data_IF_786810856557
#
_entry.id   IF_786810856557
#
_cell.length_a   1.000
_cell.length_b   1.000
_cell.length_c   1.000
_cell.angle_alpha   90.00
_cell.angle_beta   90.00
_cell.angle_gamma   90.00
#
_symmetry.space_group_name_H-M   'P 1'
#
loop_
_entity.id
_entity.type
_entity.pdbx_description
1 polymer ?
#
# COMPACT_ATOMS: atom_id res chain seq x y z
N UNK A 1 25.23 -14.45 -0.17
CA UNK A 1 26.30 -14.54 0.84
C UNK A 1 26.12 -13.40 1.56
N UNK A 2 26.43 -12.46 0.94
CA UNK A 2 26.07 -11.20 2.40
C UNK A 2 25.01 -10.75 2.66
N UNK A 3 24.10 -10.86 2.23
CA UNK A 3 22.61 -10.91 3.05
C UNK A 3 22.08 -12.09 4.31
N UNK A 4 22.73 -13.34 4.08
CA UNK A 4 22.93 -14.22 4.89
C UNK A 4 23.77 -13.69 6.24
N UNK A 5 24.74 -13.07 5.92
CA UNK A 5 25.74 -12.40 7.18
C UNK A 5 24.76 -11.32 7.86
N UNK A 6 24.19 -10.83 6.81
CA UNK A 6 23.10 -9.47 7.35
C UNK A 6 22.15 -10.53 8.23
N UNK A 7 21.72 -11.25 7.78
CA UNK A 7 20.45 -11.50 8.25
C UNK A 7 20.64 -12.32 9.95
N UNK A 8 22.03 -13.09 9.75
CA UNK A 8 22.87 -13.27 11.28
C UNK A 8 23.13 -12.51 12.33
N UNK A 9 23.39 -11.29 11.89
CA UNK A 9 23.66 -10.27 12.73
C UNK A 9 22.24 -9.46 13.14
N UNK A 10 21.25 -9.24 12.23
CA UNK A 10 20.00 -8.71 12.81
C UNK A 10 19.36 -9.78 13.60
N UNK A 11 19.30 -10.85 13.65
CA UNK A 11 18.07 -11.79 13.94
C UNK A 11 19.17 -12.79 14.98
N UNK A 12 19.41 -12.85 16.56
CA UNK A 12 19.92 -13.85 17.46
C UNK A 12 19.23 -14.89 17.14
N UNK A 13 20.78 -15.77 16.77
CA UNK A 13 20.31 -17.33 17.15
C UNK A 13 19.80 -17.60 15.22
N UNK A 14 19.69 -17.11 14.69
CA UNK A 14 19.86 -17.25 13.16
C UNK A 14 21.03 -18.03 12.62
N UNK A 15 21.18 -18.97 12.21
CA UNK A 15 22.02 -19.64 11.26
C UNK A 15 21.94 -20.02 10.53
N UNK A 16 22.28 -19.27 8.87
CA UNK A 16 21.96 -19.53 7.31
C UNK A 16 22.06 -20.75 7.12
N UNK A 17 21.96 -21.79 6.52
CA UNK A 17 21.83 -22.94 6.05
C UNK A 17 21.76 -23.19 4.63
N UNK A 18 20.73 -21.91 3.93
CA UNK A 18 20.57 -21.60 2.68
C UNK A 18 19.94 -20.41 2.43
N UNK A 19 20.35 -19.74 1.23
CA UNK A 19 19.71 -18.57 0.38
C UNK A 19 19.04 -19.04 -1.18
N UNK A 20 17.73 -18.30 -1.10
CA UNK A 20 17.52 -18.17 -2.40
C UNK A 20 17.37 -16.64 -3.19
N UNK A 21 17.10 -16.40 -3.93
CA UNK A 21 16.88 -15.12 -4.40
C UNK A 21 15.44 -14.90 -4.62
N UNK A 22 15.08 -13.69 -4.08
CA UNK A 22 13.25 -13.31 -3.39
C UNK A 22 13.14 -11.76 -4.65
N UNK A 23 12.04 -12.11 -5.15
CA UNK A 23 11.58 -11.16 -6.21
C UNK A 23 11.09 -9.47 -5.68
N UNK A 24 12.14 -8.31 -5.69
CA UNK A 24 12.04 -6.83 -5.23
C UNK A 24 12.34 -5.77 -6.29
N UNK A 25 11.48 -4.93 -6.14
CA UNK A 25 12.53 -3.82 -7.04
C UNK A 25 14.08 -3.94 -7.01
N UNK A 26 14.47 -4.28 -8.29
CA UNK A 26 15.73 -4.66 -8.01
C UNK A 26 16.69 -2.86 -8.21
N UNK A 27 15.97 -1.81 -8.68
CA UNK A 27 16.21 -0.59 -8.50
C UNK A 27 17.31 0.08 -6.69
N UNK A 28 15.67 -0.74 -6.13
CA UNK A 28 15.85 0.09 -4.65
C UNK A 28 16.60 -1.13 -3.70
N UNK A 29 16.26 -2.16 -3.96
CA UNK A 29 16.37 -3.25 -3.09
C UNK A 29 17.35 -4.44 -3.65
N UNK A 30 18.06 -5.16 -3.10
CA UNK A 30 18.54 -6.62 -2.70
C UNK A 30 18.00 -7.34 -1.96
N UNK A 31 17.00 -8.06 -2.35
CA UNK A 31 16.69 -9.10 -1.69
C UNK A 31 16.82 -10.70 -2.09
N UNK A 32 16.64 -11.62 -0.71
CA UNK A 32 16.54 -12.78 -0.91
C UNK A 32 15.41 -12.76 0.62
N UNK A 33 15.22 -14.36 0.32
CA UNK A 33 14.90 -15.81 1.12
C UNK A 33 16.10 -16.64 1.82
N UNK A 34 16.49 -16.17 3.15
CA UNK A 34 17.72 -17.16 3.87
C UNK A 34 16.63 -18.40 5.10
N UNK A 35 17.02 -19.28 4.52
CA UNK A 35 16.82 -20.54 4.80
C UNK A 35 17.60 -20.99 6.34
N UNK A 36 17.35 -21.04 7.72
CA UNK A 36 18.27 -21.27 8.92
C UNK A 36 18.41 -22.64 8.78
N UNK A 37 18.93 -23.23 9.81
CA UNK A 37 19.48 -24.43 10.26
C UNK A 37 18.03 -25.37 10.87
N UNK A 38 17.65 -24.88 11.06
CA UNK A 38 15.79 -25.41 12.05
C UNK A 38 15.29 -25.43 10.66
N UNK A 39 15.16 -25.21 9.46
CA UNK A 39 14.35 -25.13 8.09
C UNK A 39 13.20 -23.93 7.97
N UNK A 40 13.74 -22.68 9.25
CA UNK A 40 12.28 -21.72 8.91
C UNK A 40 13.09 -20.29 8.45
N UNK A 41 12.10 -20.42 7.24
CA UNK A 41 12.38 -19.06 6.21
C UNK A 41 12.45 -17.86 6.34
N UNK A 42 13.12 -16.66 6.32
CA UNK A 42 13.25 -15.56 6.42
C UNK A 42 13.75 -14.25 5.31
N UNK A 43 12.56 -13.51 4.82
CA UNK A 43 13.19 -12.18 4.00
C UNK A 43 13.92 -11.29 4.38
N UNK A 44 14.59 -11.10 3.68
CA UNK A 44 16.22 -9.97 3.51
C UNK A 44 15.80 -8.85 2.93
N UNK A 45 15.74 -7.75 3.33
CA UNK A 45 15.47 -6.35 2.19
C UNK A 45 16.32 -6.25 2.56
N UNK A 46 17.56 -5.24 1.42
CA UNK A 46 18.83 -4.41 1.71
C UNK A 46 18.52 -3.21 0.93
N UNK A 47 18.62 -1.99 1.67
CA UNK A 47 18.21 -0.91 0.56
C UNK A 47 19.76 -1.00 -0.14
N UNK A 48 19.57 -0.24 -1.39
CA UNK A 48 20.67 0.08 -2.24
C UNK A 48 21.33 1.45 -2.13
N UNK A 49 20.39 2.65 -1.61
CA UNK A 49 20.18 4.02 -1.36
C UNK A 49 19.68 4.63 -0.16
N UNK A 50 20.11 5.82 0.13
CA UNK A 50 19.10 6.48 1.69
C UNK A 50 17.79 6.13 1.48
N UNK A 51 17.51 6.66 0.40
CA UNK A 51 15.77 7.18 -0.02
C UNK A 51 15.18 5.87 0.80
N UNK A 52 15.65 4.63 -0.26
CA UNK A 52 14.99 3.05 -0.29
C UNK A 52 15.25 2.50 1.15
N UNK A 53 16.68 3.26 1.78
CA UNK A 53 16.75 3.09 3.72
C UNK A 53 15.49 3.72 4.17
N UNK A 54 15.02 4.89 3.80
CA UNK A 54 13.77 5.29 4.43
C UNK A 54 12.54 5.11 4.26
N UNK A 55 12.48 4.60 3.43
CA UNK A 55 11.00 3.49 2.91
C UNK A 55 11.03 2.61 3.99
N UNK A 56 11.94 1.65 3.98
CA UNK A 56 11.88 0.56 4.75
C UNK A 56 11.54 0.83 6.37
N UNK A 57 12.43 2.29 7.15
CA UNK A 57 11.91 2.29 8.40
C UNK A 57 10.50 3.14 8.49
N UNK A 58 10.04 3.95 7.60
CA UNK A 58 8.83 4.62 7.30
C UNK A 58 7.93 3.02 7.40
N UNK A 59 8.19 1.84 6.56
CA UNK A 59 7.35 0.95 6.63
C UNK A 59 6.84 0.43 8.05
N UNK A 60 8.58 0.48 8.76
CA UNK A 60 8.51 -0.20 10.03
C UNK A 60 7.30 0.25 10.68
N UNK A 61 7.63 1.72 11.18
CA UNK A 61 6.55 2.80 11.61
C UNK A 61 5.14 2.41 11.64
N UNK A 62 4.54 1.74 10.44
CA UNK A 62 3.34 1.74 9.96
C UNK A 62 3.00 0.13 10.18
N UNK A 63 4.25 -0.97 10.26
CA UNK A 63 4.18 -2.33 10.97
C UNK A 63 4.09 -2.42 12.01
N UNK A 64 4.34 -1.54 13.21
CA UNK A 64 4.26 -1.79 14.23
C UNK A 64 2.64 -1.07 15.02
N UNK A 65 2.24 -0.19 14.33
CA UNK A 65 1.26 0.10 14.59
C UNK A 65 0.02 -0.83 14.60
N UNK A 66 0.21 -1.84 13.75
CA UNK A 66 -0.36 -3.19 13.52
C UNK A 66 -0.59 -3.78 15.07
N UNK A 67 -1.70 -3.70 15.43
CA UNK A 67 -1.31 -4.92 17.08
C UNK A 67 -2.00 -6.02 17.10
N UNK A 68 -1.10 -6.94 17.75
CA UNK A 68 -1.91 -8.49 17.76
C UNK A 68 -3.41 -8.83 17.24
N UNK A 69 -4.22 -7.88 17.92
CA UNK A 69 -5.47 -7.62 18.15
C UNK A 69 -6.04 -7.78 16.52
N UNK A 70 -5.54 -6.56 16.32
CA UNK A 70 -5.57 -6.03 14.53
C UNK A 70 -5.47 -7.06 13.48
N UNK A 71 -3.96 -7.51 13.64
CA UNK A 71 -3.38 -8.64 12.62
C UNK A 71 -4.16 -10.00 12.97
N UNK A 72 -4.86 -10.47 14.30
CA UNK A 72 -5.75 -11.80 14.29
C UNK A 72 -7.02 -11.58 13.42
N UNK A 73 -7.57 -10.13 13.18
CA UNK A 73 -8.75 -9.87 12.52
C UNK A 73 -8.32 -9.76 11.35
N UNK A 74 -7.57 -9.42 10.71
CA UNK A 74 -7.23 -9.83 9.56
C UNK A 74 -7.26 -10.84 9.15
N UNK A 75 -7.69 -10.94 7.64
CA UNK A 75 -7.68 -12.09 6.62
C UNK A 75 -7.08 -12.95 5.91
N UNK A 76 -5.47 -11.95 5.53
CA UNK A 76 -4.23 -11.74 5.19
C UNK A 76 -3.38 -11.78 6.48
N UNK A 77 -1.88 -12.02 6.44
CA UNK A 77 -1.15 -11.68 7.13
C UNK A 77 -0.47 -10.45 6.90
N UNK A 78 -0.01 -9.43 7.57
CA UNK A 78 0.57 -7.98 7.70
C UNK A 78 1.97 -8.76 7.98
N UNK A 79 3.32 -8.27 7.51
CA UNK A 79 4.63 -8.29 7.46
C UNK A 79 5.10 -8.13 9.14
N UNK A 80 6.39 -8.73 9.73
CA UNK A 80 6.55 -8.74 10.62
C UNK A 80 8.25 -8.93 10.89
N UNK A 81 8.92 -7.39 11.25
CA UNK A 81 10.57 -7.43 11.07
C UNK A 81 10.97 -8.03 12.41
N UNK A 82 11.66 -9.17 12.30
CA UNK A 82 12.40 -9.93 13.20
C UNK A 82 13.54 -9.27 13.96
N UNK A 83 14.43 -8.54 12.56
CA UNK A 83 15.41 -8.13 13.22
C UNK A 83 16.29 -6.75 11.64
N UNK A 84 16.67 -6.04 12.30
CA UNK A 84 17.24 -4.85 11.16
C UNK A 84 18.74 -4.95 12.03
N UNK A 85 19.89 -4.14 10.73
CA UNK A 85 21.70 -4.34 10.81
C UNK A 85 21.47 -3.17 10.33
N UNK A 86 22.31 -2.33 10.78
CA UNK A 86 22.64 -0.83 10.21
C UNK A 86 24.12 -1.45 9.23
N UNK A 87 24.19 -0.28 8.45
CA UNK A 87 25.37 -0.75 7.39
C UNK A 87 25.78 0.71 7.12
N UNK A 88 26.46 1.74 7.53
CA UNK A 88 26.35 2.92 7.68
C UNK A 88 25.33 3.36 7.34
N UNK A 89 24.55 4.36 6.35
CA UNK A 89 24.12 5.07 6.45
C UNK A 89 22.26 4.00 6.28
N UNK A 90 22.72 2.92 5.73
CA UNK A 90 21.39 2.19 4.94
C UNK A 90 21.33 1.11 6.11
N UNK A 91 19.85 0.42 5.90
CA UNK A 91 19.83 -0.26 7.21
C UNK A 91 18.84 -1.41 6.60
N UNK A 92 19.16 -2.74 6.65
CA UNK A 92 18.85 -4.20 6.44
C UNK A 92 17.76 -4.43 7.15
N UNK A 93 16.62 -4.75 6.92
CA UNK A 93 15.69 -5.69 7.40
C UNK A 93 15.49 -6.83 7.39
N UNK A 94 15.30 -7.93 8.35
CA UNK A 94 14.91 -9.18 8.18
C UNK A 94 13.42 -9.88 8.70
N UNK A 95 12.82 -9.70 7.89
CA UNK A 95 10.96 -10.03 8.10
C UNK A 95 10.76 -11.84 8.30
N UNK A 96 10.01 -12.08 8.95
CA UNK A 96 9.56 -13.24 8.77
C UNK A 96 8.93 -13.77 7.62
N UNK A 97 9.47 -14.85 6.82
CA UNK A 97 9.10 -15.15 5.74
C UNK A 97 7.49 -15.80 5.59
N UNK A 98 6.87 -15.23 4.82
CA UNK A 98 5.14 -15.43 4.19
C UNK A 98 5.18 -16.42 2.95
N UNK A 99 4.55 -17.65 3.12
CA UNK A 99 4.21 -18.56 2.33
C UNK A 99 3.39 -17.48 0.88
N UNK A 100 4.26 -17.98 -0.63
CA UNK A 100 3.54 -17.33 -1.42
C UNK A 100 4.00 -16.28 -1.96
N UNK A 101 3.72 -16.18 -3.57
CA UNK A 101 4.53 -15.04 -4.58
C UNK A 101 3.66 -13.89 -4.73
N UNK A 102 4.04 -12.65 -5.44
CA UNK A 102 3.27 -11.91 -6.17
C UNK A 102 3.59 -12.49 -7.48
N UNK A 103 2.28 -12.25 -8.19
CA UNK A 103 1.95 -12.39 -9.30
C UNK A 103 2.12 -11.32 -10.45
N UNK A 104 2.11 -11.53 -11.67
CA UNK A 104 2.31 -10.14 -13.10
C UNK A 104 0.87 -10.72 -12.88
N UNK A 105 0.16 -9.18 -13.23
CA UNK A 105 -1.42 -9.14 -13.30
C UNK A 105 -2.25 -9.99 -14.24
N UNK A 106 -1.78 -9.89 -15.39
CA UNK A 106 -1.57 -11.17 -16.09
C UNK A 106 -2.10 -12.63 -15.96
N UNK A 107 -0.90 -13.57 -15.21
CA UNK A 107 -1.29 -13.93 -14.24
C UNK A 107 -2.14 -14.05 -13.10
N UNK A 108 -1.90 -13.32 -12.60
CA UNK A 108 -3.12 -12.90 -11.44
C UNK A 108 -3.94 -13.18 -11.81
N UNK A 109 -4.79 -12.53 -12.67
CA UNK A 109 -6.41 -12.49 -13.69
C UNK A 109 -6.51 -13.89 -14.05
N UNK A 110 -5.30 -14.52 -14.73
CA UNK A 110 -5.77 -15.60 -15.39
C UNK A 110 -5.80 -17.12 -14.33
N UNK A 111 -5.18 -16.97 -12.91
CA UNK A 111 -5.47 -17.43 -11.92
C UNK A 111 -6.59 -17.67 -11.71
N UNK A 112 -7.73 -16.82 -12.01
CA UNK A 112 -9.52 -16.42 -11.90
C UNK A 112 -9.74 -17.43 -10.19
N UNK A 113 -10.61 -17.68 -10.34
CA UNK A 113 -11.19 -19.35 -9.02
C UNK A 113 -11.47 -18.18 -8.03
N UNK A 114 -11.33 -18.27 -6.38
CA UNK A 114 -11.19 -17.83 -6.02
C UNK A 114 -10.49 -16.24 -5.52
N UNK A 115 -8.96 -16.68 -6.15
CA UNK A 115 -8.15 -15.25 -6.40
C UNK A 115 -8.79 -13.71 -6.01
N UNK A 116 -10.06 -13.48 -7.22
CA UNK A 116 -10.41 -12.29 -7.05
C UNK A 116 -11.56 -11.80 -5.84
N UNK A 117 -12.02 -13.17 -5.14
CA UNK A 117 -13.26 -12.86 -3.98
C UNK A 117 -11.73 -12.54 -2.94
N UNK A 118 -11.04 -13.68 -3.08
CA UNK A 118 -9.90 -13.36 -1.51
C UNK A 118 -9.01 -11.77 -2.05
N UNK A 119 -8.95 -10.87 -2.88
CA UNK A 119 -8.54 -10.02 -2.92
C UNK A 119 -9.73 -8.60 -3.21
N UNK A 120 -11.09 -8.89 -2.72
CA UNK A 120 -12.15 -7.88 -2.44
C UNK A 120 -12.27 -8.07 -0.73
N UNK A 121 -11.61 -9.28 -0.17
CA UNK A 121 -12.22 -9.45 1.36
C UNK A 121 -11.12 -8.83 2.00
N UNK A 122 -9.64 -8.50 0.78
CA UNK A 122 -8.17 -8.27 1.78
C UNK A 122 -8.79 -6.75 1.79
N UNK A 123 -8.96 -5.95 0.43
CA UNK A 123 -8.82 -5.14 0.40
C UNK A 123 -10.47 -4.03 1.45
N UNK A 124 -11.33 -5.05 1.82
CA UNK A 124 -12.13 -4.67 2.81
C UNK A 124 -12.13 -4.92 4.19
N UNK A 125 -10.73 -5.56 4.44
CA UNK A 125 -9.97 -5.67 5.44
C UNK A 125 -9.64 -4.30 6.12
N UNK A 126 -8.45 -4.54 4.62
CA UNK A 126 -7.62 -2.93 4.72
C UNK A 126 -8.65 -1.62 5.20
N UNK A 127 -9.72 -1.17 4.53
CA UNK A 127 -10.22 -0.41 4.66
C UNK A 127 -11.50 -0.33 5.61
N UNK A 128 -11.48 -1.14 6.67
CA UNK A 128 -12.09 -1.86 7.91
C UNK A 128 -11.12 -1.41 8.98
N UNK A 129 -10.10 -1.26 8.89
CA UNK A 129 -8.61 -1.11 9.76
C UNK A 129 -9.43 0.12 10.97
N UNK A 130 -8.90 0.37 11.77
CA UNK A 130 -9.36 1.71 12.58
C UNK A 130 -8.95 2.18 12.43
N UNK A 131 -9.52 3.54 12.53
CA UNK A 131 -8.70 4.70 12.20
C UNK A 131 -7.72 5.14 13.29
N UNK A 132 -8.03 4.90 14.39
CA UNK A 132 -7.39 5.28 15.50
C UNK A 132 -5.85 4.59 15.32
N UNK A 133 -5.00 3.64 14.67
CA UNK A 133 -4.00 2.66 14.14
C UNK A 133 -3.26 4.16 13.85
N UNK A 134 -3.60 4.71 12.49
CA UNK A 134 -3.04 5.94 11.82
C UNK A 134 -2.79 6.72 12.51
N UNK A 135 -3.98 7.28 13.67
CA UNK A 135 -4.02 8.65 14.22
C UNK A 135 -2.42 8.46 15.57
N UNK A 136 -2.88 7.15 15.89
CA UNK A 136 -1.32 6.65 17.46
C UNK A 136 -0.11 6.90 16.68
N UNK A 137 0.03 6.47 15.41
CA UNK A 137 1.24 6.18 14.45
C UNK A 137 1.30 7.86 14.12
N UNK A 138 0.46 8.48 14.10
CA UNK A 138 0.95 9.66 13.11
C UNK A 138 1.00 9.82 11.70
N UNK A 139 0.51 9.01 11.26
CA UNK A 139 0.35 9.03 9.90
C UNK A 139 -0.70 9.95 8.99
N UNK A 140 -0.53 9.87 7.89
CA UNK A 140 -1.44 11.34 7.29
C UNK A 140 -2.86 10.60 7.26
N UNK A 141 -3.74 11.63 7.27
CA UNK A 141 -5.22 11.68 7.14
C UNK A 141 -5.54 12.29 6.46
N UNK A 142 -6.86 12.38 5.95
CA UNK A 142 -7.36 13.78 4.98
C UNK A 142 -9.00 13.50 4.65
N UNK A 143 -9.47 14.40 5.42
CA UNK A 143 -10.97 14.42 5.08
C UNK A 143 -11.47 14.23 3.69
N UNK A 144 -12.41 13.88 2.90
CA UNK A 144 -12.96 13.96 1.85
C UNK A 144 -12.23 15.73 0.59
N UNK A 145 -13.10 16.70 1.74
CA UNK A 145 -12.71 17.58 1.14
C UNK A 145 -10.94 18.00 0.97
N UNK A 146 -10.02 17.55 2.04
CA UNK A 146 -8.92 17.88 1.93
C UNK A 146 -8.35 17.14 1.07
N UNK A 147 -8.58 15.82 0.83
CA UNK A 147 -7.98 15.00 -0.25
C UNK A 147 -8.61 15.40 -1.47
N UNK A 148 -9.57 15.91 -1.88
CA UNK A 148 -9.71 16.67 -3.25
C UNK A 148 -8.79 17.77 -3.22
N UNK A 149 -8.96 18.71 -2.40
CA UNK A 149 -7.83 20.21 -2.06
C UNK A 149 -6.58 19.73 -2.78
N UNK A 150 -6.30 18.59 -2.32
CA UNK A 150 -4.66 17.65 -2.44
C UNK A 150 -4.83 17.62 -3.87
N UNK A 151 -5.71 16.55 -4.30
CA UNK A 151 -5.40 16.53 -5.72
C UNK A 151 -5.36 17.84 -6.85
N UNK A 152 -6.67 18.66 -6.67
CA UNK A 152 -6.41 20.07 -7.38
C UNK A 152 -4.83 20.53 -7.22
N UNK A 153 -4.27 20.83 -5.89
CA UNK A 153 -3.13 21.47 -5.94
C UNK A 153 -2.10 20.56 -6.84
N UNK A 154 -2.07 18.92 -6.79
CA UNK A 154 -0.95 18.36 -7.40
C UNK A 154 -1.29 18.17 -9.08
N UNK A 155 -2.57 18.72 -9.25
CA UNK A 155 -3.21 18.78 -10.79
C UNK A 155 -2.35 20.23 -11.13
N UNK A 156 -2.36 21.59 -10.17
CA UNK A 156 -2.00 22.47 -10.67
C UNK A 156 -0.46 22.37 -11.10
N UNK A 157 0.28 21.46 -10.17
CA UNK A 157 1.55 21.60 -10.09
C UNK A 157 2.03 20.84 -11.49
N UNK A 158 1.13 19.59 -11.69
CA UNK A 158 1.03 18.88 -12.59
C UNK A 158 1.09 19.91 -14.22
N UNK A 159 -0.05 20.26 -14.19
CA UNK A 159 -0.11 21.44 -15.28
C UNK A 159 1.27 22.38 -15.67
N UNK A 160 1.76 23.03 -14.44
CA UNK A 160 3.07 24.24 -14.90
C UNK A 160 4.02 23.60 -15.44
N UNK A 161 3.99 21.86 -15.62
CA UNK A 161 5.29 21.16 -16.73
C UNK A 161 4.87 21.61 -18.03
N UNK A 162 3.66 21.62 -18.89
CA UNK A 162 3.41 21.85 -20.20
C UNK A 162 3.10 21.09 -21.12
N UNK A 163 3.59 19.94 -19.98
CA UNK A 163 3.63 18.06 -21.03
C UNK A 163 2.28 17.56 -20.88
N UNK A 164 1.39 18.30 -19.75
CA UNK A 164 -0.30 17.16 -20.24
C UNK A 164 -0.56 17.73 -21.10
N UNK A 165 -1.36 16.49 -21.83
CA UNK A 165 -2.36 17.27 -22.86
C UNK A 165 -3.62 17.61 -22.63
N UNK A 166 -3.97 19.05 -23.38
CA UNK A 166 -5.11 19.87 -22.98
C UNK A 166 -6.51 19.70 -22.42
N UNK A 167 -6.72 18.03 -23.33
CA UNK A 167 -7.90 17.44 -23.10
C UNK A 167 -8.23 16.53 -22.01
N UNK A 168 -6.99 16.17 -21.44
CA UNK A 168 -6.81 15.36 -20.41
C UNK A 168 -6.68 16.65 -18.87
N UNK A 169 -6.31 17.61 -19.02
CA UNK A 169 -6.51 19.21 -18.16
C UNK A 169 -7.84 19.01 -17.69
N UNK A 170 -8.28 19.07 -18.54
CA UNK A 170 -9.88 19.55 -18.29
C UNK A 170 -10.39 18.50 -18.22
N UNK A 171 -10.31 17.24 -18.33
CA UNK A 171 -11.10 16.08 -17.96
C UNK A 171 -10.95 15.69 -16.83
N UNK A 172 -9.86 16.12 -16.23
CA UNK A 172 -9.48 15.85 -14.52
C UNK A 172 -10.28 17.12 -14.09
N UNK A 173 -9.79 18.23 -14.29
CA UNK A 173 -10.53 19.45 -13.73
C UNK A 173 -12.00 19.26 -13.42
N UNK A 174 -12.33 18.86 -14.60
CA UNK A 174 -14.19 18.49 -14.55
C UNK A 174 -14.63 17.43 -13.07
N UNK A 175 -13.79 16.55 -13.47
CA UNK A 175 -13.85 15.53 -12.14
C UNK A 175 -13.90 16.23 -11.02
N UNK A 176 -12.91 17.00 -10.68
CA UNK A 176 -12.23 17.58 -9.27
C UNK A 176 -13.35 17.93 -9.26
N UNK A 177 -13.90 19.11 -9.72
CA UNK A 177 -14.83 20.07 -9.48
C UNK A 177 -16.07 19.37 -9.18
N UNK A 178 -16.41 18.23 -9.53
CA UNK A 178 -17.54 17.55 -9.11
C UNK A 178 -17.68 17.30 -8.09
N UNK A 179 -18.50 18.00 -7.28
CA UNK A 179 -18.31 17.90 -5.69
C UNK A 179 -19.62 16.71 -4.95
N UNK A 180 -20.22 15.85 -6.03
CA UNK A 180 -21.01 15.02 -6.00
C UNK A 180 -20.15 13.66 -5.40
N UNK A 181 -18.88 13.57 -6.48
CA UNK A 181 -17.88 12.63 -6.51
C UNK A 181 -17.51 12.34 -5.56
N UNK A 182 -17.04 13.67 -4.81
CA UNK A 182 -16.02 13.37 -3.21
C UNK A 182 -16.69 13.63 -2.09
N UNK A 183 -17.65 12.86 -2.27
CA UNK A 183 -18.85 12.72 -0.60
C UNK A 183 -18.64 11.48 -0.72
N UNK A 184 -17.11 10.53 -0.18
CA UNK A 184 -17.15 9.73 0.26
C UNK A 184 -17.13 9.98 1.42
N UNK A 185 -17.05 8.87 2.29
CA UNK A 185 -16.51 8.68 4.15
C UNK A 185 -14.67 8.30 3.98
N UNK A 186 -14.13 9.03 4.53
CA UNK A 186 -12.64 8.46 4.94
C UNK A 186 -12.13 7.06 5.21
N UNK A 187 -11.56 6.17 4.66
CA UNK A 187 -11.10 4.99 5.63
C UNK A 187 -9.16 5.00 5.22
N UNK A 188 -9.28 3.97 6.25
CA UNK A 188 -7.79 3.45 6.38
C UNK A 188 -7.70 2.85 4.91
N UNK A 189 -6.84 3.55 4.08
CA UNK A 189 -5.88 2.76 2.74
C UNK A 189 -4.63 2.77 2.48
N UNK A 190 -4.23 1.57 2.09
CA UNK A 190 -3.22 1.10 1.85
C UNK A 190 -2.10 2.35 1.27
N UNK A 191 -2.59 2.65 0.07
CA UNK A 191 -2.04 4.26 -0.24
C UNK A 191 -1.33 3.60 -1.85
N UNK A 192 -0.77 2.34 -1.85
CA UNK A 192 -0.11 2.01 -2.56
C UNK A 192 -0.11 0.45 -3.37
N UNK A 193 -2.12 0.08 -3.12
CA UNK A 193 -2.31 -1.19 -2.90
C UNK A 193 -1.88 -1.62 -4.91
N UNK A 194 -1.70 -2.81 -4.78
CA UNK A 194 -1.29 -3.35 -6.70
C UNK A 194 -1.04 -4.75 -6.44
N UNK A 195 -0.80 -5.54 -7.64
CA UNK A 195 -0.40 -6.78 -7.43
C UNK A 195 0.58 -7.23 -6.69
N UNK A 196 1.92 -6.61 -7.12
CA UNK A 196 3.00 -6.66 -6.47
C UNK A 196 2.85 -6.76 -4.78
N UNK A 197 2.04 -5.86 -4.43
CA UNK A 197 2.05 -6.01 -3.06
C UNK A 197 0.73 -7.24 -2.52
N UNK A 198 0.52 -7.98 -3.53
CA UNK A 198 -0.59 -9.19 -3.17
C UNK A 198 0.35 -10.61 -3.29
N UNK A 199 0.37 -10.96 -1.96
CA UNK A 199 1.17 -12.46 -1.70
C UNK A 199 -0.04 -13.34 -2.04
N UNK A 200 0.14 -14.21 -2.84
CA UNK A 200 -0.84 -15.18 -3.27
C UNK A 200 -0.07 -16.79 -3.02
N UNK A 201 -1.28 -17.42 -2.11
CA UNK A 201 -0.76 -18.74 -1.72
C UNK A 201 -1.96 -19.95 -1.76
N UNK A 202 -2.07 -20.61 -2.81
CA UNK A 202 -3.08 -21.94 -2.77
C UNK A 202 -4.70 -20.93 -3.06
N UNK A 203 -4.38 -20.07 -3.95
CA UNK A 203 -5.78 -19.75 -4.42
C UNK A 203 -5.82 -18.41 -3.29
N UNK A 204 -5.32 -18.28 -2.70
CA UNK A 204 -5.68 -17.30 -1.38
C UNK A 204 -4.94 -16.16 -1.64
N UNK A 205 -5.64 -14.33 -0.85
CA UNK A 205 -4.69 -13.20 -0.44
C UNK A 205 -3.51 -13.93 0.83
N UNK A 206 -2.72 -14.46 1.15
CA UNK A 206 -1.56 -14.70 2.08
C UNK A 206 -1.46 -14.03 3.09
N UNK A 207 -0.40 -12.80 2.46
CA UNK A 207 -0.23 -11.55 2.91
C UNK A 207 -0.35 -10.71 1.96
N UNK A 208 -0.55 -9.33 2.49
CA UNK A 208 -0.45 -7.47 1.74
C UNK A 208 1.04 -6.76 2.69
N UNK A 209 1.48 -6.17 1.44
CA UNK A 209 3.01 -5.88 1.62
C UNK A 209 3.34 -4.55 1.42
N UNK A 210 4.32 -3.76 1.26
CA UNK A 210 4.28 -2.36 0.58
C UNK A 210 3.68 -1.56 1.68
N UNK A 211 3.80 -1.48 3.05
CA UNK A 211 2.44 -0.53 3.76
C UNK A 211 3.05 1.17 4.33
N UNK A 212 4.05 1.29 3.39
CA UNK A 212 4.59 2.47 3.69
C UNK A 212 4.05 3.52 3.29
N UNK A 213 2.56 3.19 2.86
CA UNK A 213 1.74 4.50 2.20
C UNK A 213 0.49 4.91 2.86
N UNK A 214 0.41 3.95 4.48
CA UNK A 214 -0.62 3.77 4.81
C UNK A 214 -1.23 4.98 5.64
N UNK A 215 -2.36 5.79 5.24
CA UNK A 215 -2.99 6.64 5.69
C UNK A 215 -4.88 6.64 6.10
N UNK A 216 -5.48 7.59 6.34
CA UNK A 216 -7.07 7.54 6.19
C UNK A 216 -6.98 8.48 4.75
N UNK A 217 -7.83 8.41 4.09
CA UNK A 217 -7.78 8.93 2.78
C UNK A 217 -9.12 8.04 2.11
N UNK A 218 -8.79 8.51 0.73
CA UNK A 218 -10.03 8.04 -0.36
C UNK A 218 -9.42 6.23 -0.49
N UNK A 219 -10.78 5.26 -0.61
CA UNK A 219 -11.19 4.23 -0.72
C UNK A 219 -10.81 3.78 -2.04
N UNK A 220 -10.97 4.65 -3.07
CA UNK A 220 -10.81 4.53 -4.46
C UNK A 220 -9.10 4.32 -4.62
N UNK A 221 -8.17 4.67 -4.02
CA UNK A 221 -6.52 4.88 -4.57
C UNK A 221 -6.33 3.33 -5.00
N UNK A 222 -7.05 2.25 -3.80
CA UNK A 222 -6.72 1.07 -3.68
C UNK A 222 -7.36 0.12 -4.74
N UNK A 223 -8.31 0.84 -5.40
CA UNK A 223 -8.66 0.50 -6.92
C UNK A 223 -8.37 0.69 -7.99
N UNK A 224 -7.64 1.28 -8.22
CA UNK A 224 -6.74 1.96 -9.07
C UNK A 224 -6.36 1.25 -10.57
N UNK A 225 -5.57 0.16 -9.55
CA UNK A 225 -4.79 -0.94 -10.30
C UNK A 225 -5.48 -1.75 -10.89
N UNK A 226 -6.71 -1.55 -10.40
CA UNK A 226 -8.41 -2.98 -11.57
C UNK A 226 -8.62 -2.12 -12.70
N UNK A 227 -8.13 -0.75 -12.74
CA UNK A 227 -8.45 -0.26 -14.12
C UNK A 227 -7.56 -0.42 -14.90
N UNK A 228 -6.85 -1.00 -15.01
CA UNK A 228 -5.25 -1.66 -15.71
C UNK A 228 -5.96 -3.11 -16.44
N UNK A 229 -7.06 -3.95 -15.68
CA UNK A 229 -7.33 -5.04 -15.88
C UNK A 229 -8.51 -5.38 -16.69
N UNK A 230 -8.29 -6.13 -17.84
CA UNK A 230 -8.87 -6.20 -19.45
C UNK A 230 -9.76 -7.43 -19.24
N UNK A 231 -9.71 -7.95 -17.79
CA UNK A 231 -11.15 -8.74 -17.83
C UNK A 231 -12.22 -8.63 -16.86
N UNK A 232 -13.01 -7.84 -17.40
CA UNK A 232 -13.91 -6.79 -16.38
C UNK A 232 -14.62 -7.90 -15.42
N UNK A 233 -14.60 -9.31 -15.54
CA UNK A 233 -15.37 -10.79 -14.79
C UNK A 233 -14.62 -10.55 -13.61
N UNK A 234 -13.04 -10.43 -13.75
CA UNK A 234 -12.25 -10.10 -12.80
C UNK A 234 -12.40 -8.70 -12.06
N UNK A 235 -12.24 -8.06 -12.67
CA UNK A 235 -12.60 -6.65 -11.81
C UNK A 235 -14.08 -6.47 -10.61
N UNK A 236 -15.06 -7.06 -11.60
CA UNK A 236 -16.40 -7.13 -10.90
C UNK A 236 -16.37 -8.11 -9.81
N UNK A 237 -15.86 -9.20 -9.44
CA UNK A 237 -15.99 -10.26 -8.55
C UNK A 237 -15.31 -9.37 -7.98
N UNK A 238 -13.70 -8.89 -8.01
CA UNK A 238 -13.30 -7.98 -6.92
C UNK A 238 -14.53 -7.12 -5.69
N UNK A 239 -14.94 -6.07 -6.49
CA UNK A 239 -15.77 -5.24 -6.20
C UNK A 239 -16.96 -6.13 -5.30
N UNK A 240 -17.55 -6.67 -6.18
CA UNK A 240 -19.12 -7.82 -5.31
C UNK A 240 -18.51 -8.61 -3.88
N UNK A 241 -16.58 -9.06 -3.93
CA UNK A 241 -16.39 -9.36 -3.19
C UNK A 241 -16.55 -8.09 -1.50
N UNK A 242 -15.34 -7.02 -2.45
CA UNK A 242 -15.25 -5.74 -1.15
C UNK A 242 -16.50 -5.49 -0.50
N UNK A 243 -17.55 -5.47 -1.79
CA UNK A 243 -19.37 -5.00 -1.29
C UNK A 243 -19.33 -5.74 0.17
N UNK A 244 -19.49 -6.67 -0.22
CA UNK A 244 -19.79 -8.25 0.11
C UNK A 244 -19.28 -8.26 2.20
N UNK A 245 -18.31 -8.10 2.17
CA UNK A 245 -17.13 -7.89 3.52
C UNK A 245 -17.07 -6.15 3.71
N UNK A 246 -17.09 -5.53 3.30
CA UNK A 246 -16.83 -4.25 3.75
C UNK A 246 -17.84 -3.90 5.41
N UNK A 247 -18.06 -3.61 5.97
CA UNK A 247 -18.77 -3.40 7.18
C UNK A 247 -19.76 -1.76 7.24
N UNK A 248 -19.11 -1.30 6.16
CA UNK A 248 -19.88 0.61 5.79
C UNK A 248 -19.94 0.22 4.25
N UNK A 249 -21.16 0.59 4.16
CA UNK A 249 -21.48 0.71 2.72
C UNK A 249 -20.43 1.60 1.67
N UNK A 250 -20.56 0.97 0.47
CA UNK A 250 -19.77 1.39 -0.30
C UNK A 250 -20.26 2.57 -1.30
N UNK A 251 -19.43 3.57 -1.35
CA UNK A 251 -19.69 4.72 -1.94
C UNK A 251 -20.07 4.45 -3.77
N UNK A 252 -20.94 5.43 -4.49
CA UNK A 252 -21.34 4.51 -5.40
C UNK A 252 -20.01 5.19 -6.75
N UNK A 253 -19.53 6.09 -6.28
CA UNK A 253 -18.73 6.83 -6.96
C UNK A 253 -17.66 6.12 -6.66
N UNK A 254 -16.92 5.17 -6.05
CA UNK A 254 -16.08 4.58 -5.84
C UNK A 254 -15.02 4.33 -7.29
N UNK A 255 -15.86 3.73 -7.95
CA UNK A 255 -15.39 3.05 -9.46
C UNK A 255 -14.37 4.43 -10.69
N UNK A 256 -15.47 5.58 -10.33
CA UNK A 256 -15.03 6.35 -10.79
C UNK A 256 -13.72 7.21 -10.27
N UNK A 257 -13.37 7.44 -9.07
CA UNK A 257 -12.57 7.99 -8.63
C UNK A 257 -10.96 7.21 -8.68
N UNK A 258 -11.50 5.93 -8.66
CA UNK A 258 -10.30 4.82 -9.09
C UNK A 258 -10.40 5.13 -10.78
N UNK A 259 -10.82 5.25 -11.43
CA UNK A 259 -10.09 5.66 -12.68
C UNK A 259 -9.72 6.81 -13.12
N UNK A 260 -10.52 7.48 -12.24
CA UNK A 260 -9.57 8.85 -12.04
C UNK A 260 -8.17 8.88 -11.44
N UNK A 261 -7.99 7.96 -10.22
CA UNK A 261 -6.89 7.28 -9.83
C UNK A 261 -5.69 7.03 -10.70
N UNK A 262 -6.14 6.43 -11.25
CA UNK A 262 -5.50 5.27 -12.22
C UNK A 262 -5.12 6.35 -13.61
N UNK A 263 -5.22 7.12 -13.78
CA UNK A 263 -5.25 8.33 -15.39
C UNK A 263 -4.32 9.13 -14.40
N UNK A 264 -4.87 9.75 -13.10
CA UNK A 264 -4.00 10.66 -12.75
C UNK A 264 -2.77 10.43 -12.25
N UNK A 265 -1.93 8.85 -12.14
CA UNK A 265 -0.85 8.22 -11.14
C UNK A 265 0.19 8.55 -13.06
N UNK A 266 -0.17 8.92 -14.37
CA UNK A 266 0.40 8.99 -15.11
C UNK A 266 1.18 10.74 -14.87
N UNK A 267 0.14 11.81 -14.50
CA UNK A 267 0.99 12.78 -14.43
C UNK A 267 1.68 13.13 -13.27
N UNK A 268 1.23 11.84 -12.00
CA UNK A 268 2.14 12.12 -11.16
C UNK A 268 3.84 11.43 -11.24
N UNK A 269 3.88 10.63 -12.12
CA UNK A 269 4.89 10.05 -12.59
C UNK A 269 5.80 10.93 -13.68
N UNK A 270 5.55 12.10 -14.21
CA UNK A 270 5.70 12.82 -15.34
C UNK A 270 6.16 13.50 -13.99
N UNK A 271 5.31 14.39 -13.07
CA UNK A 271 6.34 15.34 -12.33
C UNK A 271 7.01 14.61 -11.06
N UNK A 272 7.37 13.28 -11.16
CA UNK A 272 8.30 12.81 -10.74
C UNK A 272 9.75 12.61 -11.56
N UNK A 273 9.52 12.38 -12.76
CA UNK A 273 10.38 12.40 -13.67
C UNK A 273 11.17 13.92 -13.63
N UNK A 274 10.41 14.96 -13.76
CA UNK A 274 10.67 16.11 -13.74
C UNK A 274 11.52 16.74 -12.73
N UNK A 275 11.12 16.29 -11.20
CA UNK A 275 11.51 16.44 -10.00
C UNK A 275 13.05 16.08 -9.90
N UNK A 276 13.36 14.51 -10.47
CA UNK A 276 14.31 13.89 -10.79
C UNK A 276 15.25 14.40 -11.65
N UNK A 277 15.02 15.22 -12.71
CA UNK A 277 15.79 15.36 -14.14
C UNK A 277 15.74 14.43 -14.65
N UNK A 278 14.96 13.54 -14.39
CA UNK A 278 15.16 12.13 -15.18
C UNK A 278 14.15 12.31 -16.63
N UNK A 279 15.03 12.83 -18.07
CA UNK A 279 14.83 12.85 -19.34
C UNK A 279 13.97 10.94 -19.54
N UNK A 280 14.25 10.22 -19.23
CA UNK A 280 13.68 8.78 -20.28
C UNK A 280 12.55 8.84 -19.35
N UNK A 281 11.95 9.00 -17.73
CA UNK A 281 11.06 8.49 -17.17
C UNK A 281 10.44 10.38 -17.51
N UNK A 282 10.49 11.18 -17.96
CA UNK A 282 9.58 12.40 -18.50
C UNK A 282 9.29 12.05 -19.92
N UNK A 283 10.28 11.15 -20.64
CA UNK A 283 9.87 10.77 -22.45
C UNK A 283 8.58 9.79 -22.29
N UNK A 284 9.02 8.82 -21.13
CA UNK A 284 7.85 7.92 -21.10
C UNK A 284 6.08 7.93 -20.65
N UNK A 285 6.27 9.25 -19.74
CA UNK A 285 5.15 10.09 -19.24
C UNK A 285 4.76 10.76 -19.81
N UNK A 286 5.35 11.31 -20.65
CA UNK A 286 4.91 11.96 -22.04
C UNK A 286 3.88 11.16 -23.46
N UNK A 287 4.50 10.18 -23.61
CA UNK A 287 3.95 8.73 -24.64
C UNK A 287 2.82 8.23 -24.07
N UNK A 288 2.66 7.75 -22.65
CA UNK A 288 1.75 7.16 -21.86
C UNK A 288 0.53 8.19 -21.73
N UNK A 289 0.82 9.30 -21.26
CA UNK A 289 -0.10 10.48 -21.31
C UNK A 289 -1.03 10.59 -23.05
N UNK A 290 -0.02 10.94 -23.68
CA UNK A 290 -0.97 10.92 -25.35
C UNK A 290 -1.09 9.78 -25.71
N UNK A 291 -0.99 8.52 -25.45
CA UNK A 291 -1.83 7.49 -25.36
C UNK A 291 -3.04 7.34 -25.19
N UNK A 292 -3.24 7.73 -24.02
CA UNK A 292 -4.52 8.08 -22.97
C UNK A 292 -5.59 9.06 -23.46
N UNK A 293 -4.86 9.72 -23.98
CA UNK A 293 -5.54 11.25 -24.73
C UNK A 293 -5.98 10.39 -26.68
N UNK A 294 -5.45 9.52 -26.69
CA UNK A 294 -5.63 9.04 -27.98
C UNK A 294 -7.15 8.26 -27.64
N UNK A 295 -6.44 7.51 -26.86
CA UNK A 295 -7.58 6.26 -26.24
C UNK A 295 -8.73 6.67 -25.98
N UNK A 296 -8.71 7.89 -25.06
CA UNK A 296 -9.94 8.38 -24.44
C UNK A 296 -10.79 9.15 -25.92
N UNK A 297 -10.04 9.83 -26.89
CA UNK A 297 -10.81 10.44 -28.08
C UNK A 297 -11.00 9.63 -28.79
N UNK A 298 -10.82 8.28 -29.22
CA UNK A 298 -10.76 6.99 -29.83
C UNK A 298 -11.99 6.22 -29.18
N UNK A 299 -12.28 5.80 -28.04
CA UNK A 299 -12.98 4.66 -27.36
C UNK A 299 -13.63 5.39 -25.79
N UNK A 300 -13.55 7.12 -25.84
CA UNK A 300 -14.36 7.92 -24.74
C UNK A 300 -13.88 7.53 -23.69
N UNK A 301 -12.97 6.79 -23.30
CA UNK A 301 -12.59 6.66 -21.99
C UNK A 301 -13.67 6.36 -21.12
N UNK A 302 -12.75 6.36 -19.45
CA UNK A 302 -13.46 5.49 -18.46
C UNK A 302 -14.55 6.83 -17.97
N UNK A 303 -15.45 6.69 -16.99
CA UNK A 303 -16.59 7.51 -16.55
C UNK A 303 -15.60 7.91 -15.20
N UNK A 304 -15.26 9.20 -15.27
CA UNK A 304 -14.02 9.84 -13.94
C UNK A 304 -15.12 10.69 -13.23
N UNK A 305 -16.63 11.57 -14.10
CA UNK A 305 -17.35 12.35 -13.57
C UNK A 305 -18.87 11.57 -13.75
N UNK A 306 -19.05 12.44 -12.21
CA UNK A 306 -21.13 12.16 -12.65
C UNK A 306 -21.91 12.67 -13.30
N UNK A 307 -20.91 13.93 -13.83
CA UNK A 307 -21.76 14.92 -15.10
C UNK A 307 -20.55 14.54 -16.11
N UNK A 308 -21.95 14.36 -17.65
CA UNK A 308 -20.54 14.00 -18.95
C UNK A 308 -20.19 15.35 -19.42
N UNK A 309 -19.19 15.87 -19.44
CA UNK A 309 -18.77 17.23 -20.22
C UNK A 309 -19.23 17.31 -21.17
N UNK A 310 -19.68 18.62 -21.17
CA UNK A 310 -20.17 19.31 -22.29
C UNK A 310 -19.79 19.37 -23.61
N UNK A 311 -20.30 18.52 -24.56
CA UNK A 311 -19.39 18.67 -25.84
C UNK A 311 -19.53 19.78 -26.56
N UNK A 312 -17.76 20.03 -26.99
CA UNK A 312 -17.41 21.79 -27.53
C UNK A 312 -18.94 21.50 -28.71
N UNK A 313 -19.58 22.17 -28.89
CA UNK A 313 -20.46 22.50 -30.03
C UNK A 313 -19.66 23.63 -30.89
N UNK A 314 -18.98 22.65 -32.36
CA UNK A 314 -18.50 23.34 -32.85
C UNK A 314 -18.99 24.62 -33.72
N UNK A 315 -18.16 25.98 -33.62
CA UNK A 315 -19.19 27.07 -34.16
C UNK A 315 -20.47 26.29 -35.75
N UNK A 316 -21.25 26.79 -35.62
CA UNK A 316 -22.26 26.41 -36.80
C UNK A 316 -21.43 27.28 -37.85
N UNK A 317 -21.13 25.99 -38.74
CA UNK A 317 -20.67 26.31 -40.19
C UNK A 317 -21.81 27.01 -40.81
N UNK A 318 -21.96 27.61 -41.83
CA UNK A 318 -22.80 28.58 -42.81
C UNK A 318 -23.48 27.35 -43.13
N UNK A 319 -25.20 27.28 -43.70
CA UNK A 319 -25.99 25.90 -43.87
C UNK A 319 -25.21 25.57 -45.77
N UNK A 320 -24.74 24.34 -45.83
CA UNK A 320 -24.39 23.97 -46.88
C UNK A 320 -25.76 23.00 -47.57
N UNK A 321 -26.09 23.38 -48.37
CA UNK A 321 -26.93 22.63 -49.41
C UNK A 321 -27.29 20.97 -49.20
N UNK A 322 -27.87 20.52 -48.91
CA UNK A 322 -28.23 19.46 -49.64
C UNK A 322 -28.04 18.63 -50.98
N UNK A 323 -27.26 17.47 -51.18
CA UNK A 323 -28.41 16.37 -51.71
C UNK A 323 -28.10 15.08 -51.32
N UNK A 324 -29.13 14.42 -51.52
CA UNK A 324 -29.20 12.80 -52.13
C UNK A 324 -28.46 11.52 -51.15
N UNK A 325 -29.55 11.02 -50.35
CA UNK A 325 -29.53 9.14 -50.59
C UNK A 325 -28.04 8.81 -51.22
N UNK A 326 -27.95 7.73 -50.47
CA UNK A 326 -27.77 6.13 -51.04
C UNK A 326 -26.55 5.39 -49.64
N UNK A 327 -27.77 4.19 -49.42
CA UNK A 327 -27.56 2.58 -49.32
C UNK A 327 -26.23 2.11 -47.97
N UNK A 328 -26.82 2.08 -47.06
CA UNK A 328 -26.30 0.56 -46.11
C UNK A 328 -25.46 -0.29 -46.49
N UNK A 329 -24.53 -0.62 -45.85
CA UNK A 329 -23.48 -1.26 -45.73
C UNK A 329 -23.52 -1.67 -44.03
N UNK A 330 -23.74 -2.94 -43.59
CA UNK A 330 -22.91 -3.51 -43.03
C UNK A 330 -22.47 -3.01 -41.35
N UNK A 331 -22.94 -3.70 -40.54
CA UNK A 331 -22.53 -3.57 -39.35
C UNK A 331 -21.68 -4.29 -39.04
N UNK A 332 -19.96 -4.39 -38.86
CA UNK A 332 -18.88 -5.03 -38.13
C UNK A 332 -18.88 -4.57 -37.36
N UNK A 333 -19.28 -5.79 -36.16
CA UNK A 333 -18.86 -5.72 -34.78
C UNK A 333 -17.46 -5.55 -34.65
N UNK A 334 -16.55 -4.50 -34.39
CA UNK A 334 -15.00 -4.83 -34.14
C UNK A 334 -15.52 -4.36 -32.84
N UNK A 335 -14.80 -4.99 -31.48
CA UNK A 335 -14.82 -4.62 -30.29
C UNK A 335 -13.60 -3.60 -29.96
N UNK A 336 -13.51 -2.74 -29.24
CA UNK A 336 -12.60 -1.74 -28.92
C UNK A 336 -11.06 -2.17 -28.43
N UNK A 337 -10.23 -2.05 -28.83
CA UNK A 337 -9.05 -2.37 -28.88
C UNK A 337 -8.95 -1.86 -27.02
N UNK A 338 -8.31 -2.58 -26.46
CA UNK A 338 -7.81 -2.57 -25.19
C UNK A 338 -6.78 -1.43 -24.51
N UNK A 339 -7.08 -0.25 -23.99
CA UNK A 339 -6.95 0.80 -23.33
C UNK A 339 -4.73 0.75 -22.95
N UNK A 340 -4.09 1.61 -22.28
CA UNK A 340 -3.03 1.69 -22.41
C UNK A 340 -2.23 0.57 -21.46
N UNK A 341 -1.44 -0.33 -22.15
CA UNK A 341 -0.67 -1.48 -20.54
C UNK A 341 0.12 -0.64 -19.87
N UNK A 342 -0.34 -0.29 -18.77
CA UNK A 342 0.26 -0.11 -17.13
C UNK A 342 1.35 -1.27 -17.10
N UNK A 343 1.93 -1.82 -17.51
CA UNK A 343 2.30 -2.82 -17.79
C UNK A 343 3.67 -3.15 -16.89
N UNK A 344 4.49 -1.88 -17.08
CA UNK A 344 5.62 -1.39 -16.36
C UNK A 344 5.60 -0.39 -14.96
N UNK A 345 5.71 -0.64 -13.82
CA UNK A 345 5.46 -0.31 -13.04
C UNK A 345 5.94 1.11 -12.06
N UNK A 346 4.59 1.28 -12.29
CA UNK A 346 4.33 2.70 -11.80
C UNK A 346 4.07 2.50 -10.22
N UNK A 347 5.14 2.28 -9.63
CA UNK A 347 4.78 2.30 -7.91
C UNK A 347 5.14 3.71 -7.84
N UNK A 348 3.70 4.33 -7.37
CA UNK A 348 3.34 5.63 -6.95
C UNK A 348 4.19 5.78 -6.01
N UNK A 349 5.19 5.68 -5.68
CA UNK A 349 5.90 6.66 -4.33
C UNK A 349 5.48 8.07 -3.79
N UNK A 350 5.27 8.01 -2.99
CA UNK A 350 4.24 9.10 -2.22
C UNK A 350 5.82 10.21 -2.24
N UNK A 351 5.14 11.52 -2.58
CA UNK A 351 6.07 12.55 -2.16
C UNK A 351 5.71 12.68 -0.37
N UNK A 352 7.03 12.15 -0.06
CA UNK A 352 6.80 12.97 1.16
C UNK A 352 7.80 14.13 1.34
N UNK A 353 6.97 14.94 0.93
CA UNK A 353 7.49 16.19 1.32
C UNK A 353 6.86 16.90 2.55
N UNK A 354 7.29 17.15 4.09
CA UNK A 354 6.86 17.30 5.28
C UNK A 354 6.41 18.50 4.77
N UNK A 355 5.39 18.68 4.62
CA UNK A 355 4.51 20.03 4.73
C UNK A 355 4.72 20.91 5.83
N UNK A 356 5.68 21.61 5.75
CA UNK A 356 5.72 22.53 7.24
C UNK A 356 4.21 23.15 7.84
N UNK A 357 3.99 22.97 8.91
CA UNK A 357 2.68 22.89 9.95
C UNK A 357 2.79 24.54 9.81
N UNK A 358 2.09 25.58 8.68
CA UNK A 358 1.83 26.64 9.06
C UNK A 358 1.32 27.22 10.24
N UNK A 359 1.46 26.77 11.50
CA UNK A 359 1.05 27.96 12.62
C UNK A 359 1.90 29.09 12.05
N UNK A 360 0.46 30.24 12.30
CA UNK A 360 0.60 32.03 12.03
C UNK A 360 1.22 32.13 13.72
N UNK A 361 2.89 32.24 13.39
CA UNK A 361 3.14 33.30 14.15
C UNK A 361 2.67 34.52 14.62
N UNK A 362 2.13 34.45 15.46
CA UNK A 362 2.30 36.33 15.93
C UNK A 362 3.70 37.07 15.64
N UNK A 363 3.81 38.30 15.26
CA UNK A 363 4.60 39.12 14.79
C UNK A 363 5.24 39.13 16.08
N UNK A 364 6.72 39.39 16.42
CA UNK A 364 7.51 40.50 16.92
C UNK A 364 8.53 41.06 16.07
N UNK A 365 8.08 42.86 16.42
CA UNK A 365 8.57 43.69 15.33
C UNK A 365 10.52 43.76 15.98
N UNK A 366 11.22 44.78 14.92
CA UNK A 366 12.81 44.65 15.30
C UNK A 366 12.92 45.14 16.59
N UNK A 367 13.78 44.40 17.22
CA UNK A 367 15.08 45.25 18.50
C UNK A 367 16.38 45.61 18.04
N UNK A 368 16.60 46.28 17.94
CA UNK A 368 17.49 47.81 17.90
C UNK A 368 18.40 47.38 18.73
N UNK A 369 20.10 47.12 18.95
CA UNK A 369 21.25 46.93 19.44
C UNK A 369 21.31 48.12 20.27
N UNK A 370 21.60 48.33 21.25
CA UNK A 370 22.69 49.12 22.09
C UNK A 370 22.58 48.62 23.77
N UNK A 371 24.42 47.86 24.09
CA UNK A 371 24.92 48.18 24.96
C UNK A 371 24.68 48.72 26.24
N UNK A 372 24.41 47.91 27.74
CA UNK A 372 25.71 48.51 28.51
C UNK A 372 25.11 47.77 30.01
N UNK A 373 26.15 47.11 30.57
CA UNK A 373 26.22 46.30 31.97
C UNK A 373 26.51 47.50 32.66
N UNK A 374 26.48 48.06 33.94
CA UNK A 374 26.26 47.00 34.86
C UNK A 374 26.03 46.91 36.85
N UNK A 375 25.84 45.90 37.38
CA UNK A 375 26.21 46.09 38.79
C UNK A 375 24.71 45.92 40.15
N UNK A 376 24.81 44.81 40.51
CA UNK A 376 24.90 44.72 41.98
C UNK A 376 23.58 45.36 42.82
N UNK A 377 23.31 44.13 43.87
CA UNK A 377 22.92 43.85 45.23
C UNK A 377 21.73 43.70 45.70
N UNK A 378 22.02 42.67 46.35
CA UNK A 378 20.86 41.86 47.64
C UNK A 378 20.06 42.88 48.20
N UNK A 379 19.10 42.28 48.73
CA UNK A 379 18.52 42.21 50.22
C UNK A 379 17.00 41.14 50.37
N UNK A 380 17.05 40.17 51.18
CA UNK A 380 16.54 40.02 52.12
C UNK A 380 15.88 39.84 52.54
N UNK A 381 14.48 39.08 53.38
CA UNK A 381 13.95 38.87 54.76
C UNK A 381 12.60 38.53 54.08
N UNK A 382 12.56 37.25 55.11
CA UNK A 382 12.13 36.71 55.54
C UNK A 382 10.39 36.11 56.05
N UNK A 383 10.45 35.29 56.23
CA UNK A 383 9.26 34.68 57.47
C UNK A 383 7.58 34.65 56.86
N UNK A 384 6.75 33.59 57.25
CA UNK A 384 7.01 32.29 58.16
C UNK A 384 5.52 31.28 57.96
N UNK A 385 5.93 30.23 58.01
CA UNK A 385 5.36 29.19 58.52
C UNK A 385 3.54 28.84 58.00
N UNK A 386 3.33 27.20 58.55
CA UNK A 386 2.18 26.98 58.50
C UNK A 386 2.00 25.41 57.60
N UNK A 387 2.67 24.76 58.06
CA UNK A 387 2.06 23.30 58.94
C UNK A 387 0.79 22.79 58.80
N UNK A 388 0.59 21.51 58.56
CA UNK A 388 0.06 20.04 59.08
C UNK A 388 -0.40 19.58 57.52
N UNK A 389 -0.30 18.45 57.74
CA UNK A 389 0.08 17.06 57.65
C UNK A 389 -1.16 16.34 58.16
N UNK A 390 -1.02 15.32 57.33
CA UNK A 390 -1.55 13.80 57.98
C UNK A 390 -1.15 13.11 56.59
N UNK A 391 -1.07 11.89 57.25
CA UNK A 391 -0.74 10.71 56.03
C UNK A 391 -1.61 9.64 56.31
N UNK A 392 -1.90 8.66 55.48
CA UNK A 392 -2.93 7.66 54.85
C UNK A 392 -3.05 6.68 56.32
N UNK A 393 -4.45 5.86 56.20
CA UNK A 393 -4.71 4.26 56.63
C UNK A 393 -4.21 3.21 55.38
N UNK A 394 -3.76 2.28 55.91
CA UNK A 394 -3.35 1.27 55.53
C UNK A 394 -4.31 0.00 55.47
N UNK A 395 -4.85 -0.83 55.31
CA UNK A 395 -4.79 -2.36 55.02
C UNK A 395 -6.27 -2.74 56.20
N UNK A 396 -7.31 -3.50 54.81
CA UNK A 396 -7.60 -4.73 55.58
C UNK A 396 -7.94 -6.17 54.65
N UNK A 397 -7.19 -7.05 54.56
CA UNK A 397 -7.94 -8.20 53.95
C UNK A 397 -8.45 -8.98 54.93
N UNK A 398 -9.61 -10.17 54.55
CA UNK A 398 -9.20 -11.25 54.85
C UNK A 398 -9.96 -12.51 54.48
N UNK A 399 -9.47 -12.93 53.76
CA UNK A 399 -9.25 -14.96 54.04
C UNK A 399 -10.69 -15.49 53.31
N UNK A 400 -10.45 -15.87 51.82
CA UNK A 400 -10.62 -17.73 52.17
C UNK A 400 -12.32 -18.26 52.37
N UNK A 401 -12.50 -19.32 51.44
CA UNK A 401 -13.05 -20.28 51.94
C UNK A 401 -13.04 -21.01 50.08
N UNK A 402 -12.52 -22.01 50.31
CA UNK A 402 -13.18 -23.57 49.65
C UNK A 402 -13.52 -24.70 50.50
N UNK A 403 -14.61 -25.05 50.09
CA UNK A 403 -14.16 -26.20 49.06
C UNK A 403 -15.01 -27.32 48.63
N UNK A 404 -14.29 -28.26 47.64
CA UNK A 404 -15.08 -29.73 46.80
C UNK A 404 -15.57 -29.71 45.87
N UNK A 405 -15.20 -30.39 44.87
CA UNK A 405 -14.66 -31.72 44.62
C UNK A 405 -15.99 -32.70 44.20
N UNK A 406 -15.67 -33.63 42.66
CA UNK A 406 -15.94 -34.88 42.36
C UNK A 406 -16.55 -34.55 41.22
N UNK A 407 -15.69 -35.54 40.34
CA UNK A 407 -15.08 -37.31 39.91
C UNK A 407 -16.00 -37.35 38.66
N UNK A 408 -14.79 -37.63 37.82
CA UNK A 408 -15.42 -39.06 36.82
C UNK A 408 -15.94 -39.14 35.59
N UNK A 409 -15.42 -39.38 34.44
CA UNK A 409 -15.67 -40.95 33.69
C UNK A 409 -14.61 -40.62 32.33
N UNK A 410 -13.47 -41.12 31.86
CA UNK A 410 -13.10 -41.87 30.87
C UNK A 410 -13.39 -42.99 30.98
N UNK A 411 -13.30 -44.05 29.57
CA UNK A 411 -13.35 -43.91 28.10
C UNK A 411 -14.28 -44.99 27.67
N UNK A 412 -14.02 -45.06 26.44
CA UNK A 412 -14.24 -46.56 25.34
C UNK A 412 -13.60 -45.99 24.41
N UNK A 413 -12.86 -46.78 23.74
CA UNK A 413 -12.24 -47.59 22.32
C UNK A 413 -13.30 -48.30 21.68
N UNK A 414 -13.46 -47.93 20.49
CA UNK A 414 -13.38 -48.94 19.01
C UNK A 414 -13.16 -48.60 17.97
N UNK A 415 -11.71 -49.59 17.54
CA UNK A 415 -11.73 -49.71 16.28
C UNK A 415 -12.40 -50.33 15.40
N UNK A 416 -12.94 -50.18 13.94
CA UNK A 416 -12.87 -51.36 12.64
C UNK A 416 -12.02 -50.95 11.49
N UNK A 417 -11.40 -51.36 10.81
CA UNK A 417 -10.94 -51.62 9.72
C UNK A 417 -11.78 -51.88 8.33
N UNK A 418 -11.62 -51.39 7.38
CA UNK A 418 -11.86 -52.02 6.22
C UNK A 418 -11.29 -51.82 4.98
N UNK A 419 -10.74 -52.76 4.64
CA UNK A 419 -9.76 -52.52 4.00
C UNK A 419 -10.36 -52.33 1.98
N UNK A 420 -9.62 -52.09 0.68
CA UNK A 420 -10.42 -51.80 -0.46
C UNK A 420 -9.51 -51.39 -1.52
N UNK A 421 -8.30 -51.52 -1.84
CA UNK A 421 -8.40 -51.39 -3.42
C UNK A 421 -8.23 -50.50 -4.44
N UNK A 422 -6.98 -50.78 -5.07
CA UNK A 422 -6.70 -49.44 -5.88
C UNK A 422 -6.92 -49.26 -7.36
N UNK A 423 -6.87 -48.12 -8.24
CA UNK A 423 -6.38 -47.80 -8.99
C UNK A 423 -5.63 -46.85 -9.58
N UNK A 424 -4.31 -46.32 -9.28
CA UNK A 424 -4.03 -45.54 -10.64
C UNK A 424 -4.39 -44.84 -11.70
N UNK A 425 -4.17 -43.30 -12.21
CA UNK A 425 -3.89 -42.42 -12.93
C UNK A 425 -3.31 -41.56 -12.53
N UNK A 426 -1.63 -41.36 -12.66
CA UNK A 426 -1.08 -40.02 -12.41
C UNK A 426 -1.40 -38.97 -13.77
N UNK A 427 -1.21 -37.92 -12.59
CA UNK A 427 -1.03 -36.57 -13.53
C UNK A 427 0.42 -35.58 -12.25
N UNK A 428 0.85 -35.35 -13.46
CA UNK A 428 1.88 -34.53 -13.33
C UNK A 428 1.97 -33.43 -12.67
N UNK A 429 1.94 -32.88 -11.55
CA UNK A 429 2.17 -31.48 -11.12
C UNK A 429 3.72 -31.09 -11.52
N UNK A 430 3.83 -29.85 -12.53
CA UNK A 430 5.42 -29.41 -12.45
C UNK A 430 5.75 -28.78 -11.37
N UNK A 431 6.77 -29.56 -10.73
CA UNK A 431 6.93 -28.71 -9.38
C UNK A 431 8.38 -27.54 -9.60
N UNK A 432 7.96 -26.49 -9.86
CA UNK A 432 8.86 -25.53 -10.10
C UNK A 432 9.94 -25.08 -8.95
N UNK A 433 10.78 -26.24 -8.52
CA UNK A 433 11.68 -25.71 -7.63
C UNK A 433 12.94 -24.47 -7.71
N UNK A 434 12.41 -23.95 -6.79
CA UNK A 434 13.25 -23.06 -6.19
C UNK A 434 14.39 -23.41 -6.09
N UNK A 435 15.75 -22.89 -7.01
CA UNK A 435 17.16 -23.45 -6.99
C UNK A 435 17.89 -23.37 -5.89
N UNK A 436 17.85 -23.45 -4.50
CA UNK A 436 18.03 -23.15 -3.20
C UNK A 436 19.97 -23.72 -3.07
N UNK A 437 20.78 -22.69 -3.34
CA UNK A 437 22.24 -23.09 -3.16
C UNK A 437 22.74 -23.35 -1.89
N UNK A 438 23.14 -24.68 -1.84
CA UNK A 438 23.25 -24.68 -0.35
C UNK A 438 24.79 -24.22 -0.04
N UNK A 439 24.92 -23.50 1.17
CA UNK A 439 25.97 -22.80 1.79
C UNK A 439 27.27 -24.05 2.45
N UNK A 440 28.54 -23.73 1.67
CA UNK A 440 29.40 -25.14 1.99
C UNK A 440 29.66 -24.46 3.69
N UNK A 441 29.26 -25.33 4.40
CA UNK A 441 30.02 -25.37 6.15
C UNK A 441 31.48 -25.57 6.32
N UNK A 442 31.86 -24.27 6.49
CA UNK A 442 33.44 -24.49 6.26
C UNK A 442 33.73 -24.54 8.27
N UNK A 443 34.43 -25.92 8.20
CA UNK A 443 34.37 -27.01 9.30
C UNK A 443 36.08 -25.76 9.88
N UNK A 444 36.28 -25.25 11.54
CA UNK A 444 37.53 -24.29 11.85
C UNK A 444 38.25 -24.98 11.86
N UNK A 445 39.27 -25.25 10.84
CA UNK A 445 40.83 -25.84 10.84
C UNK A 445 41.42 -26.03 12.27
N UNK A 446 41.48 -27.05 12.97
CA UNK A 446 41.95 -27.31 14.11
C UNK A 446 43.44 -26.72 13.96
N UNK A 447 44.31 -25.87 14.48
CA UNK A 447 45.28 -25.57 14.25
C UNK A 447 46.05 -26.62 15.63
N UNK A 448 47.52 -27.06 14.33
CA UNK A 448 48.83 -27.59 15.52
C UNK A 448 49.70 -26.48 15.74
#
# INVERSE_FOLDING_TARGET
>A
MELAAMASAAVPGLAPAGVSGAPDDAADFTSAVVIDDAGKQWRVRSPRHPEASMRLETELLVLRSFSPGIRAELPFQVPSVAGTVQQGELRTFVYNHVPGATLELETLVAEGGRVPTEIGRAMAGIHDLPQAMVDRADLPSYTADEFRQRRLNELDQAATTGKIPPALLRRWEHALEDVTLWKFNPSVVHGDLHEDNLVIWDGAVSAVTGWTDLRIGDPADDFAWLIAVHEQSFADVVLESYNKYRKEPVDPHLMRRAALAAEFALAQWLVRGVAAEDAAMIAEAEEMLQELESDIREHGGQEISSEKLPVPVAPAGPPSAAPETERAGTLSTERPAAGPRISERVTAEPIVRAVPSDKPAAGLGPVDDTDTRPDNKETDTDKESGDSGLQPPKEDAPTADQPHASADAKPKTAAEKNDGDASDTGTAAADESLTTTAIPVIEPRSGS
#
